data_IF_427916366191
#
_entry.id   IF_427916366191
#
_cell.length_a   1.000
_cell.length_b   1.000
_cell.length_c   1.000
_cell.angle_alpha   90.00
_cell.angle_beta   90.00
_cell.angle_gamma   90.00
#
_symmetry.space_group_name_H-M   'P 1'
#
loop_
_entity.id
_entity.type
_entity.pdbx_description
1 polymer ?
#
# COMPACT_ATOMS: atom_id res chain seq x y z
N UNK A 1 15.14 5.29 12.96
CA UNK A 1 13.65 4.79 12.27
C UNK A 1 12.74 5.60 12.33
N UNK A 2 12.94 6.37 11.46
CA UNK A 2 11.82 7.43 11.01
C UNK A 2 10.75 7.10 10.02
N UNK A 3 11.15 6.12 9.26
CA UNK A 3 9.98 5.58 8.16
C UNK A 3 9.55 4.67 8.70
N UNK A 4 10.28 3.32 9.61
CA UNK A 4 9.58 2.44 9.97
C UNK A 4 8.12 2.79 11.47
N UNK A 5 8.75 3.91 11.80
CA UNK A 5 8.09 4.61 13.06
C UNK A 5 6.73 5.24 12.68
N UNK A 6 6.69 5.76 11.05
CA UNK A 6 5.79 6.69 10.59
C UNK A 6 4.38 5.45 9.76
N UNK A 7 5.51 4.09 9.76
CA UNK A 7 4.66 3.23 8.90
C UNK A 7 4.21 2.31 9.39
N UNK A 8 4.25 2.10 11.17
CA UNK A 8 3.71 1.34 11.76
C UNK A 8 2.27 1.13 11.77
N UNK A 9 1.60 2.49 11.93
CA UNK A 9 -0.09 2.76 11.77
C UNK A 9 -0.61 1.87 10.05
N UNK A 10 0.11 2.29 9.25
CA UNK A 10 -0.17 1.52 7.81
C UNK A 10 -0.39 -0.20 8.08
N UNK A 11 0.57 -0.50 8.86
CA UNK A 11 0.72 -1.87 8.85
C UNK A 11 -0.61 -2.24 9.42
N UNK A 12 -0.21 -2.03 10.62
CA UNK A 12 -2.27 -2.07 11.54
C UNK A 12 -3.39 -1.84 10.74
N UNK A 13 -3.85 -0.72 9.94
CA UNK A 13 -4.59 -0.66 8.90
C UNK A 13 -4.75 -1.56 7.88
N UNK A 14 -3.44 -2.06 7.40
CA UNK A 14 -3.88 -3.04 6.45
C UNK A 14 -4.30 -4.50 6.57
N UNK A 15 -3.92 -4.68 8.27
CA UNK A 15 -4.52 -6.17 9.05
C UNK A 15 -6.08 -5.83 8.65
N UNK A 16 -6.19 -4.49 9.44
CA UNK A 16 -8.06 -5.03 9.75
C UNK A 16 -8.85 -4.63 8.23
N UNK A 17 -8.07 -4.17 7.12
CA UNK A 17 -8.59 -3.68 6.17
C UNK A 17 -8.88 -5.69 5.41
N UNK A 18 -7.98 -6.56 5.64
CA UNK A 18 -8.14 -7.87 5.49
C UNK A 18 -8.94 -8.23 5.75
N UNK A 19 -8.85 -8.47 7.37
CA UNK A 19 -9.58 -8.93 8.41
C UNK A 19 -11.19 -8.67 7.93
N UNK A 20 -11.39 -7.48 7.75
CA UNK A 20 -12.60 -6.99 7.60
C UNK A 20 -13.37 -7.67 6.32
N UNK A 21 -12.79 -7.52 5.23
CA UNK A 21 -12.95 -8.12 3.77
C UNK A 21 -13.20 -9.64 3.99
N UNK A 22 -12.11 -10.36 4.86
CA UNK A 22 -12.90 -11.72 5.05
C UNK A 22 -14.15 -12.37 5.57
N UNK A 23 -14.23 -11.17 6.78
CA UNK A 23 -15.73 -11.52 7.35
C UNK A 23 -16.74 -11.40 6.11
N UNK A 24 -16.57 -10.37 5.99
CA UNK A 24 -17.48 -10.20 5.03
C UNK A 24 -17.77 -11.43 3.49
N UNK A 25 -17.02 -11.98 3.54
CA UNK A 25 -17.03 -13.47 3.40
C UNK A 25 -17.34 -15.00 3.70
N UNK A 26 -17.41 -15.05 5.51
CA UNK A 26 -17.37 -15.86 6.36
C UNK A 26 -16.44 -16.84 5.91
N UNK A 27 -15.32 -15.78 6.20
CA UNK A 27 -13.73 -17.34 5.89
C UNK A 27 -12.88 -15.88 7.53
N UNK A 28 -11.90 -16.96 7.94
CA UNK A 28 -10.63 -16.44 8.18
C UNK A 28 -9.32 -16.40 7.95
N UNK A 29 -8.38 -15.95 7.69
CA UNK A 29 -7.06 -16.36 7.04
C UNK A 29 -6.14 -15.28 7.94
N UNK A 30 -5.40 -15.68 9.56
CA UNK A 30 -4.42 -14.60 9.95
C UNK A 30 -2.95 -14.63 9.11
N UNK A 31 -3.01 -15.62 8.55
CA UNK A 31 -1.91 -15.85 7.38
C UNK A 31 -1.58 -14.79 6.54
N UNK A 32 -3.10 -14.50 6.04
CA UNK A 32 -3.16 -13.30 4.79
C UNK A 32 -3.18 -12.03 5.06
N UNK A 33 -3.74 -12.00 6.53
CA UNK A 33 -4.18 -10.46 7.29
C UNK A 33 -2.53 -10.18 7.88
N UNK A 34 -1.63 -11.38 8.07
CA UNK A 34 -0.42 -10.84 8.22
C UNK A 34 0.65 -10.42 7.14
N UNK A 35 0.61 -11.08 6.12
CA UNK A 35 1.43 -10.86 4.80
C UNK A 35 1.21 -9.34 4.13
N UNK A 36 -0.43 -9.70 4.30
CA UNK A 36 -1.00 -7.87 3.81
C UNK A 36 -0.37 -7.13 4.53
N UNK A 37 0.14 -7.05 5.98
CA UNK A 37 0.61 -6.36 6.90
C UNK A 37 2.00 -5.87 6.48
N UNK A 38 2.34 -7.21 6.24
CA UNK A 38 4.00 -7.10 6.03
C UNK A 38 4.58 -6.41 4.27
N UNK A 39 3.29 -6.73 3.78
CA UNK A 39 3.07 -6.07 2.49
C UNK A 39 2.86 -4.43 2.03
N UNK A 40 2.27 -4.36 3.21
CA UNK A 40 1.75 -2.69 2.97
C UNK A 40 3.32 -2.00 3.74
N UNK A 41 3.36 -2.60 4.51
CA UNK A 41 5.00 -1.89 5.79
C UNK A 41 6.03 -2.06 4.82
N UNK A 42 6.38 -2.64 4.10
CA UNK A 42 6.94 -2.56 3.11
C UNK A 42 7.08 -1.98 1.89
N UNK A 43 5.79 -1.18 1.22
CA UNK A 43 5.50 -0.22 0.63
C UNK A 43 6.11 1.11 0.63
N UNK A 44 5.37 1.24 2.34
CA UNK A 44 4.97 2.62 3.14
C UNK A 44 7.00 2.84 3.18
N UNK A 45 7.38 2.11 3.72
CA UNK A 45 8.59 2.04 4.69
C UNK A 45 9.84 2.33 3.27
N UNK A 46 9.63 1.56 1.77
CA UNK A 46 10.29 2.44 0.68
C UNK A 46 10.34 3.47 0.42
N UNK A 47 8.53 3.59 0.12
CA UNK A 47 8.39 5.27 0.27
C UNK A 47 9.42 6.31 0.94
N UNK A 48 8.84 6.04 2.60
CA UNK A 48 9.58 7.14 3.06
C UNK A 48 11.03 7.06 3.50
N UNK A 49 11.67 5.92 3.28
CA UNK A 49 12.63 5.75 3.26
C UNK A 49 13.63 6.78 2.14
N UNK A 50 12.79 6.94 1.22
CA UNK A 50 13.11 8.20 -0.02
C UNK A 50 12.99 9.16 0.44
N UNK A 51 11.90 9.49 1.05
CA UNK A 51 11.76 10.49 1.17
C UNK A 51 12.55 10.99 2.41
N UNK A 52 13.21 10.86 3.49
CA UNK A 52 13.87 10.59 4.76
C UNK A 52 15.31 10.58 4.48
N UNK A 53 15.23 9.91 2.77
CA UNK A 53 17.28 9.91 2.99
C UNK A 53 18.12 8.92 3.65
N UNK A 54 16.91 7.79 3.74
CA UNK A 54 17.14 6.57 5.03
C UNK A 54 18.14 5.34 4.58
N UNK A 55 19.04 4.49 5.06
CA UNK A 55 19.03 3.04 4.68
C UNK A 55 17.72 2.02 5.33
N UNK A 56 16.57 2.49 5.79
CA UNK A 56 15.73 1.76 5.69
C UNK A 56 14.73 1.32 5.11
N UNK A 57 15.72 1.29 3.67
CA UNK A 57 15.02 0.42 2.76
C UNK A 57 15.14 -0.82 2.88
N UNK A 58 16.24 -1.38 3.91
CA UNK A 58 16.71 -2.63 4.12
C UNK A 58 15.06 -3.39 4.40
N UNK A 59 14.41 -2.81 5.16
CA UNK A 59 13.26 -3.15 6.55
C UNK A 59 12.30 -3.36 5.23
N UNK A 60 12.15 -2.48 4.47
CA UNK A 60 11.10 -2.58 3.10
C UNK A 60 11.31 -4.21 2.71
N UNK A 61 12.75 -4.47 2.27
CA UNK A 61 13.33 -6.28 1.63
C UNK A 61 12.94 -6.77 2.74
N UNK A 62 13.09 -6.69 4.33
CA UNK A 62 13.29 -7.83 5.03
C UNK A 62 11.32 -8.58 5.24
N UNK A 63 10.33 -7.20 4.80
CA UNK A 63 8.91 -7.48 5.42
C UNK A 63 8.53 -8.17 3.90
N UNK A 64 8.65 -7.58 2.56
CA UNK A 64 8.19 -8.20 1.45
C UNK A 64 8.32 -9.78 1.69
N UNK A 65 10.02 -10.19 2.14
CA UNK A 65 10.67 -11.29 2.28
C UNK A 65 9.91 -12.16 3.56
N UNK A 66 9.05 -11.62 4.30
CA UNK A 66 8.47 -11.89 5.55
C UNK A 66 6.97 -12.54 5.14
N UNK A 67 6.31 -11.44 4.08
CA UNK A 67 5.44 -11.61 3.60
C UNK A 67 4.74 -12.87 2.65
N UNK A 68 6.43 -13.22 1.99
CA UNK A 68 6.34 -14.29 0.89
C UNK A 68 6.43 -15.18 1.34
N UNK A 69 7.61 -15.13 2.67
CA UNK A 69 7.55 -16.64 3.78
C UNK A 69 6.16 -17.42 4.06
N UNK A 70 5.43 -16.19 4.20
CA UNK A 70 3.35 -16.49 5.02
C UNK A 70 3.16 -16.96 3.68
N UNK A 71 2.98 -16.87 2.36
CA UNK A 71 1.78 -16.77 1.73
C UNK A 71 2.42 -17.46 0.12
N UNK A 72 3.36 -16.98 0.06
CA UNK A 72 4.24 -18.27 -0.98
C UNK A 72 4.12 -17.46 -2.42
N UNK A 73 3.47 -16.39 -2.60
CA UNK A 73 3.04 -15.45 -3.68
C UNK A 73 4.11 -14.23 -4.18
N UNK A 74 4.52 -13.87 -5.44
CA UNK A 74 5.25 -13.16 -5.85
C UNK A 74 4.09 -11.75 -5.09
N UNK A 75 3.44 -11.26 -5.08
CA UNK A 75 2.26 -10.13 -5.32
C UNK A 75 2.88 -9.56 -4.26
N UNK A 76 3.83 -9.57 -3.20
CA UNK A 76 4.35 -8.29 -1.94
C UNK A 76 5.38 -8.21 -2.91
N UNK A 77 6.02 -8.62 -3.93
CA UNK A 77 7.48 -8.20 -4.42
C UNK A 77 6.97 -7.22 -5.69
N UNK A 78 5.74 -7.82 -6.25
CA UNK A 78 5.11 -6.67 -7.36
C UNK A 78 4.08 -4.92 -6.87
N UNK A 79 3.46 -5.54 -5.64
CA UNK A 79 2.98 -4.32 -4.72
C UNK A 79 4.27 -3.81 -4.30
N UNK A 80 5.63 -4.32 -3.90
CA UNK A 80 6.87 -2.94 -3.80
C UNK A 80 7.55 -2.67 -4.44
N UNK A 81 7.51 -3.08 -6.08
CA UNK A 81 8.26 -2.59 -7.50
C UNK A 81 7.22 -1.29 -7.97
N UNK A 82 5.67 -1.77 -7.59
CA UNK A 82 4.85 -0.74 -7.91
C UNK A 82 5.02 0.43 -7.05
N UNK A 83 5.42 0.83 -5.74
CA UNK A 83 5.66 1.18 -4.60
C UNK A 83 6.69 1.81 -5.23
N UNK A 84 7.76 1.03 -5.60
CA UNK A 84 9.42 1.92 -6.49
C UNK A 84 8.82 3.12 -7.21
N UNK A 85 8.03 2.35 -8.08
CA UNK A 85 7.83 3.17 -9.25
C UNK A 85 7.37 4.47 -8.94
N UNK A 86 6.36 4.21 -8.35
CA UNK A 86 5.48 5.48 -7.63
C UNK A 86 6.04 6.80 -6.84
N UNK A 87 7.43 5.97 -6.06
CA UNK A 87 7.98 6.56 -5.06
C UNK A 87 9.17 7.34 -6.01
N UNK A 88 10.04 6.62 -6.41
CA UNK A 88 11.45 6.60 -7.45
C UNK A 88 11.14 7.23 -8.82
N UNK A 89 10.75 6.18 -9.00
CA UNK A 89 10.26 5.88 -10.98
C UNK A 89 11.77 5.38 -10.68
N UNK A 90 11.65 5.35 -12.40
CA UNK A 90 12.53 5.06 -13.13
C UNK A 90 13.18 5.99 -14.39
N UNK A 91 14.46 6.22 -14.77
CA UNK A 91 14.94 7.42 -15.55
C UNK A 91 14.26 8.69 -15.24
N UNK A 92 13.58 9.04 -14.58
CA UNK A 92 12.97 10.27 -14.06
C UNK A 92 11.46 9.98 -14.32
N UNK A 93 11.01 8.96 -14.98
CA UNK A 93 9.86 8.73 -14.93
C UNK A 93 9.01 8.02 -13.58
N UNK A 94 7.63 8.77 -13.14
CA UNK A 94 7.26 8.57 -12.04
C UNK A 94 6.06 8.13 -11.67
N UNK A 95 5.26 7.46 -11.34
CA UNK A 95 3.99 7.18 -11.44
C UNK A 95 3.35 8.36 -10.26
N UNK A 96 3.84 9.08 -9.10
CA UNK A 96 3.27 9.97 -8.45
C UNK A 96 3.34 11.22 -9.03
N UNK A 97 3.38 11.36 -10.91
CA UNK A 97 3.56 12.79 -11.39
C UNK A 97 1.88 13.22 -11.95
N UNK A 98 1.23 14.08 -11.81
CA UNK A 98 -0.23 14.60 -12.41
C UNK A 98 -0.76 14.79 -11.52
N UNK A 99 -2.10 15.56 -11.37
CA UNK A 99 -3.22 15.68 -11.33
C UNK A 99 -4.56 15.28 -10.67
N UNK A 100 -4.54 13.88 -11.00
CA UNK A 100 -5.48 12.55 -10.76
C UNK A 100 -4.73 11.14 -10.96
N UNK A 101 -3.28 10.67 -11.72
CA UNK A 101 -2.67 9.97 -12.28
C UNK A 101 -2.40 8.57 -11.18
N UNK A 102 -1.51 9.75 -10.23
CA UNK A 102 -0.98 9.37 -8.72
C UNK A 102 -2.40 8.90 -8.09
N UNK A 103 -3.80 9.36 -7.68
CA UNK A 103 -4.78 8.86 -7.03
C UNK A 103 -5.09 8.16 -7.52
N UNK A 104 -5.28 7.62 -8.70
CA UNK A 104 -6.03 6.01 -9.28
C UNK A 104 -4.82 4.96 -9.43
N UNK A 105 -3.66 5.42 -9.75
CA UNK A 105 -2.40 4.27 -9.11
C UNK A 105 -2.40 3.46 -8.08
N UNK A 106 -2.83 4.63 -6.86
CA UNK A 106 -2.75 4.25 -5.36
C UNK A 106 -4.49 3.69 -5.15
N UNK A 107 -5.35 4.07 -5.81
CA UNK A 107 -6.16 3.17 -5.55
C UNK A 107 -6.41 2.00 -6.14
N UNK A 108 -5.77 1.79 -7.19
CA UNK A 108 -6.08 0.42 -7.62
C UNK A 108 -5.09 -0.24 -7.13
N UNK A 109 -3.88 0.47 -6.62
CA UNK A 109 -2.95 -1.10 -5.86
C UNK A 109 -3.53 -1.36 -4.37
N UNK A 110 -4.52 -0.50 -3.92
CA UNK A 110 -5.03 -0.84 -2.55
C UNK A 110 -5.91 -1.60 -3.17
N UNK A 111 -6.73 -1.89 -3.73
CA UNK A 111 -7.84 -2.56 -4.05
C UNK A 111 -7.45 -3.95 -4.48
N UNK A 112 -6.61 -3.76 -5.67
CA UNK A 112 -6.42 -5.34 -6.29
C UNK A 112 -5.72 -5.97 -5.06
N UNK A 113 -4.58 -5.32 -4.64
CA UNK A 113 -3.82 -6.06 -3.05
C UNK A 113 -5.04 -6.51 -2.18
N UNK A 114 -5.73 -6.14 -1.56
CA UNK A 114 -6.73 -6.25 -0.66
C UNK A 114 -7.97 -6.97 -1.07
N UNK A 115 -8.28 -7.60 -2.79
CA UNK A 115 -9.13 -8.23 -3.06
C UNK A 115 -8.51 -9.83 -2.95
N UNK A 116 -7.05 -9.69 -3.82
CA UNK A 116 -6.10 -11.11 -3.85
C UNK A 116 -5.77 -11.43 -2.30
N UNK A 117 -5.17 -10.48 -1.59
CA UNK A 117 -5.43 -11.45 0.17
C UNK A 117 -6.51 -11.43 0.75
N UNK A 118 -7.35 -10.87 0.81
CA UNK A 118 -8.74 -11.62 1.07
C UNK A 118 -9.55 -12.53 0.34
N UNK A 119 -8.98 -13.14 -0.67
CA UNK A 119 -9.71 -14.23 -1.50
C UNK A 119 -11.12 -13.54 -1.85
N UNK A 120 -11.36 -12.93 -2.45
CA UNK A 120 -12.68 -12.87 -2.51
C UNK A 120 -12.65 -11.50 -3.89
N UNK A 121 -14.01 -11.75 -4.63
CA UNK A 121 -14.61 -11.12 -5.97
C UNK A 121 -14.15 -10.03 -6.27
N UNK A 122 -14.24 -9.65 -7.65
CA UNK A 122 -14.12 -7.79 -7.95
C UNK A 122 -14.98 -7.20 -7.32
N UNK A 123 -15.68 -7.01 -6.74
CA UNK A 123 -17.17 -6.17 -6.05
C UNK A 123 -15.93 -5.57 -4.87
N UNK A 124 -15.23 -6.41 -4.12
CA UNK A 124 -14.14 -5.65 -3.40
C UNK A 124 -13.28 -4.71 -3.82
N UNK A 125 -12.99 -5.38 -4.72
CA UNK A 125 -11.73 -4.09 -6.00
C UNK A 125 -12.35 -3.24 -5.76
N UNK A 126 -13.79 -2.59 -6.56
CA UNK A 126 -14.75 -1.64 -7.13
C UNK A 126 -14.73 -0.85 -5.63
N UNK A 127 -15.06 -1.53 -4.61
CA UNK A 127 -15.45 -0.90 -3.37
C UNK A 127 -14.11 -0.40 -2.33
N UNK A 128 -13.17 -0.99 -2.64
CA UNK A 128 -11.83 -0.26 -2.28
C UNK A 128 -11.15 0.76 -2.94
N UNK A 129 -10.95 0.56 -4.21
CA UNK A 129 -10.84 1.09 -5.19
C UNK A 129 -11.10 2.48 -5.15
N UNK A 130 -13.02 2.76 -5.46
CA UNK A 130 -13.38 3.89 -5.17
C UNK A 130 -13.37 4.57 -3.68
N UNK A 131 -13.61 4.06 -2.75
CA UNK A 131 -12.88 4.30 -1.45
C UNK A 131 -11.61 5.15 -1.59
N UNK A 132 -10.23 4.26 -1.70
CA UNK A 132 -9.09 5.27 -1.75
C UNK A 132 -9.07 6.01 -2.64
N UNK A 133 -9.34 5.74 -3.92
CA UNK A 133 -9.41 7.35 -4.99
C UNK A 133 -10.21 8.46 -4.31
N UNK A 134 -11.72 8.04 -3.90
CA UNK A 134 -11.98 9.45 -3.15
C UNK A 134 -11.32 9.66 -1.75
N UNK A 135 -10.51 8.84 -1.25
CA UNK A 135 -9.79 9.67 -0.22
C UNK A 135 -8.56 10.21 -0.33
N UNK A 136 -7.70 10.13 -1.47
CA UNK A 136 -6.33 10.34 -2.16
C UNK A 136 -7.18 11.67 -2.60
N UNK A 137 -8.40 11.86 -3.54
CA UNK A 137 -8.56 13.18 -3.80
C UNK A 137 -8.68 14.11 -2.29
N UNK A 138 -9.47 13.47 -1.71
CA UNK A 138 -9.87 14.65 -0.44
C UNK A 138 -8.25 15.20 -0.11
N UNK A 139 -7.24 14.18 0.30
CA UNK A 139 -6.12 14.41 0.70
C UNK A 139 -5.65 15.65 -0.37
N UNK A 140 -5.31 15.55 -1.18
CA UNK A 140 -4.77 16.36 -2.48
C UNK A 140 -5.28 17.72 -2.52
N UNK A 141 -7.13 18.02 -2.43
CA UNK A 141 -7.74 19.35 -2.05
C UNK A 141 -7.51 20.02 -0.92
N UNK A 142 -7.12 18.88 0.52
CA UNK A 142 -6.66 19.60 1.79
C UNK A 142 -5.32 20.20 1.74
N UNK A 143 -4.24 19.37 1.00
CA UNK A 143 -3.10 19.89 1.45
C UNK A 143 -3.04 21.26 -0.16
N UNK A 144 -3.59 21.19 -1.06
CA UNK A 144 -4.11 22.90 -1.70
C UNK A 144 -3.76 23.84 -1.02
N UNK A 145 -5.18 23.56 -0.15
CA UNK A 145 -5.71 24.24 0.61
C UNK A 145 -4.59 25.25 1.58
N UNK A 146 -3.91 24.22 1.85
CA UNK A 146 -2.32 24.45 3.03
C UNK A 146 -0.94 24.92 2.32
N UNK A 147 -1.33 25.22 0.89
CA UNK A 147 -0.26 25.46 -0.26
C UNK A 147 0.02 26.84 -0.21
N UNK A 148 -1.58 27.63 -0.33
CA UNK A 148 -2.08 28.78 -0.83
C UNK A 148 -1.66 29.91 0.87
N UNK A 149 -0.29 30.33 0.62
CA UNK A 149 0.29 30.92 1.87
C UNK A 149 0.86 31.74 1.08
#
# INVERSE_FOLDING_TARGET
MEALKASMFVGVSAFFRILFAQQLSNSFDLKLCLAFCFTALAIYILDRSFDYESNEFVFAILFVLLSFVLFSSFMPFIALFIGFLYSKGVKGFRLKRGYGVKNLVTALTWGVNIAFYSKINTLIIVFFTVKSFIITLLNDFKDTGSNIK
#
